data_IF_125892034345
#
_entry.id   IF_125892034345
#
_cell.length_a   1.000
_cell.length_b   1.000
_cell.length_c   1.000
_cell.angle_alpha   90.00
_cell.angle_beta   90.00
_cell.angle_gamma   90.00
#
_symmetry.space_group_name_H-M   'P 1'
#
loop_
_entity.id
_entity.type
_entity.pdbx_description
1 polymer ?
#
# COMPACT_ATOMS: atom_id res chain seq x y z
N UNK A 1 -18.31 20.58 3.90
CA UNK A 1 -18.31 18.95 2.99
C UNK A 1 -17.66 18.74 2.46
N UNK A 2 -17.64 19.65 0.92
CA UNK A 2 -16.72 19.35 -0.21
C UNK A 2 -15.36 19.08 0.59
N UNK A 3 -14.93 20.13 1.40
CA UNK A 3 -13.20 20.22 2.06
C UNK A 3 -12.91 19.15 2.83
N UNK A 4 -13.94 18.12 3.61
CA UNK A 4 -13.43 17.18 4.45
C UNK A 4 -13.29 15.66 3.29
N UNK A 5 -14.65 15.80 2.59
CA UNK A 5 -14.21 15.06 0.94
C UNK A 5 -12.79 14.75 0.20
N UNK A 6 -12.62 16.23 -0.08
CA UNK A 6 -11.41 16.63 -0.75
C UNK A 6 -10.01 16.01 0.02
N UNK A 7 -9.71 16.28 1.19
CA UNK A 7 -9.08 16.23 2.22
C UNK A 7 -8.46 14.40 2.37
N UNK A 8 -9.86 13.70 2.59
CA UNK A 8 -9.47 12.34 2.45
C UNK A 8 -8.88 11.63 1.05
N UNK A 9 -9.82 12.34 0.03
CA UNK A 9 -9.01 12.03 -1.26
C UNK A 9 -7.82 12.06 -1.47
N UNK A 10 -7.42 13.17 -1.03
CA UNK A 10 -5.82 13.83 -1.27
C UNK A 10 -5.24 12.96 -0.63
N UNK A 11 -5.28 12.49 0.38
CA UNK A 11 -4.51 12.12 0.87
C UNK A 11 -5.00 10.27 0.79
N UNK A 12 -5.94 9.60 0.41
CA UNK A 12 -5.48 8.40 -0.44
C UNK A 12 -5.09 8.31 -1.73
N UNK A 13 -5.35 9.38 -2.18
CA UNK A 13 -4.55 9.56 -4.17
C UNK A 13 -2.82 9.49 -3.54
N UNK A 14 -2.49 10.41 -2.71
CA UNK A 14 -1.18 10.49 -2.57
C UNK A 14 -0.28 9.11 -2.11
N UNK A 15 -1.31 8.84 -0.82
CA UNK A 15 -0.54 7.15 -0.55
C UNK A 15 -0.47 6.52 -1.66
N UNK A 16 -1.29 6.35 -2.60
CA UNK A 16 -1.65 5.53 -3.49
C UNK A 16 -1.00 5.54 -4.88
N UNK A 17 -0.56 6.73 -5.41
CA UNK A 17 -0.12 7.20 -6.28
C UNK A 17 2.01 7.94 -6.45
N UNK A 18 2.11 8.38 -5.11
CA UNK A 18 2.89 8.91 -5.15
C UNK A 18 4.07 7.93 -4.06
N UNK A 19 5.39 8.06 -4.08
CA UNK A 19 5.96 7.19 -3.18
C UNK A 19 7.84 8.11 -3.20
N UNK A 20 8.85 7.86 -3.06
CA UNK A 20 10.03 8.27 -2.79
C UNK A 20 10.76 8.26 -3.87
N UNK A 21 10.23 7.94 -5.23
CA UNK A 21 10.64 7.75 -6.53
C UNK A 21 9.35 8.54 -7.46
N UNK A 22 8.63 8.86 -7.03
CA UNK A 22 7.20 9.20 -7.77
C UNK A 22 6.59 10.70 -7.10
N UNK A 23 7.29 11.86 -7.50
CA UNK A 23 6.70 12.85 -6.23
C UNK A 23 5.43 12.93 -7.66
N UNK A 24 4.41 14.26 -7.30
CA UNK A 24 3.44 15.07 -8.13
C UNK A 24 3.89 16.32 -7.39
N UNK A 25 3.45 17.35 -9.03
CA UNK A 25 3.41 18.71 -8.61
C UNK A 25 2.39 19.73 -8.24
N UNK A 26 2.05 20.64 -7.90
CA UNK A 26 1.34 21.32 -7.41
C UNK A 26 -0.02 21.46 -8.49
N UNK A 27 0.64 21.60 -9.61
CA UNK A 27 -0.09 21.75 -10.94
C UNK A 27 -0.98 20.39 -11.22
N UNK A 28 -0.33 19.31 -11.06
CA UNK A 28 -0.72 17.90 -11.40
C UNK A 28 -1.90 17.71 -10.42
N UNK A 29 -1.53 17.83 -9.18
CA UNK A 29 -2.77 17.73 -8.03
C UNK A 29 -3.89 18.52 -8.16
N UNK A 30 -3.74 19.70 -8.69
CA UNK A 30 -4.75 20.20 -8.89
C UNK A 30 -5.87 20.00 -10.56
N UNK A 31 -5.15 19.51 -10.85
CA UNK A 31 -5.98 18.86 -12.06
C UNK A 31 -6.67 17.08 -11.99
N UNK A 32 -5.56 16.95 -10.84
CA UNK A 32 -6.48 15.82 -10.22
C UNK A 32 -7.54 15.59 -9.37
N UNK A 33 -7.76 16.61 -8.84
CA UNK A 33 -8.55 17.18 -7.43
C UNK A 33 -9.90 18.03 -8.39
N UNK A 34 -9.66 18.66 -9.59
CA UNK A 34 -10.47 19.27 -10.38
C UNK A 34 -11.33 17.94 -11.19
N UNK A 35 -10.85 17.07 -11.96
CA UNK A 35 -11.34 15.88 -12.40
C UNK A 35 -11.91 14.93 -11.92
N UNK A 36 -11.81 15.37 -10.28
CA UNK A 36 -13.05 14.57 -9.65
C UNK A 36 -14.09 15.16 -8.74
N UNK A 37 -13.85 16.62 -9.24
CA UNK A 37 -15.09 17.07 -8.91
C UNK A 37 -15.13 18.49 -7.60
N UNK A 38 -13.44 18.24 -7.37
CA UNK A 38 -13.15 19.31 -6.07
C UNK A 38 -12.47 20.61 -6.82
N UNK A 39 -12.89 21.47 -6.23
CA UNK A 39 -12.32 22.49 -7.24
C UNK A 39 -11.17 23.03 -6.13
N UNK A 40 -9.85 23.27 -6.79
CA UNK A 40 -8.93 23.44 -6.01
C UNK A 40 -7.38 24.42 -7.09
N UNK A 41 -7.26 25.31 -5.40
CA UNK A 41 -5.98 26.29 -6.08
C UNK A 41 -4.67 26.11 -5.50
N UNK A 42 -3.53 26.61 -6.30
CA UNK A 42 -2.52 26.41 -4.99
C UNK A 42 -2.50 27.00 -3.49
N UNK A 43 -3.11 27.49 -3.57
CA UNK A 43 -3.66 28.10 -1.43
C UNK A 43 -4.23 26.85 -1.30
N UNK A 44 -5.22 26.24 -1.78
CA UNK A 44 -6.08 24.82 -0.89
C UNK A 44 -5.08 23.39 -1.31
N UNK A 45 -4.15 23.46 -2.09
CA UNK A 45 -3.40 22.44 -1.94
C UNK A 45 -2.25 22.28 -0.88
N UNK A 46 -2.30 23.14 -0.62
CA UNK A 46 -0.60 24.02 0.56
C UNK A 46 -1.15 23.81 1.44
N UNK A 47 -2.95 24.22 2.18
CA UNK A 47 -3.56 24.02 2.91
C UNK A 47 -3.88 22.70 3.50
N UNK A 48 -4.41 21.90 2.40
CA UNK A 48 -5.00 20.45 2.08
C UNK A 48 -3.73 19.66 2.97
N UNK A 49 -2.40 19.79 2.38
CA UNK A 49 -1.16 19.43 2.22
C UNK A 49 -0.61 19.81 3.82
N UNK A 50 -0.65 20.65 4.25
CA UNK A 50 -0.66 20.97 5.53
C UNK A 50 -1.56 20.76 7.01
N UNK A 51 -3.00 20.04 6.67
CA UNK A 51 -3.32 19.92 7.90
C UNK A 51 -3.09 18.18 7.61
N UNK A 52 -3.05 17.54 6.65
CA UNK A 52 -2.21 16.22 6.89
C UNK A 52 -1.50 16.01 7.25
N UNK A 53 -0.27 16.71 7.09
CA UNK A 53 1.26 16.45 7.68
C UNK A 53 0.62 17.29 9.77
N UNK A 54 -0.37 17.99 9.89
CA UNK A 54 -0.43 18.24 10.83
C UNK A 54 -1.45 16.84 11.93
N UNK A 55 -1.59 16.09 10.90
CA UNK A 55 -2.46 14.99 11.28
C UNK A 55 -1.41 13.64 11.03
N UNK A 56 -0.50 14.09 10.97
CA UNK A 56 0.89 13.09 11.37
C UNK A 56 0.97 12.28 10.22
N UNK A 57 0.61 12.33 8.67
CA UNK A 57 0.85 11.98 7.89
C UNK A 57 2.07 11.94 7.06
N UNK A 58 2.93 11.61 6.59
CA UNK A 58 4.45 11.67 6.33
C UNK A 58 4.20 11.97 5.28
N UNK A 59 4.02 13.16 4.70
CA UNK A 59 4.28 13.64 3.23
C UNK A 59 5.26 14.74 3.13
N UNK A 60 6.23 14.59 1.98
CA UNK A 60 7.64 15.30 1.95
C UNK A 60 6.67 16.12 0.67
N UNK A 61 7.66 17.81 0.98
CA UNK A 61 7.62 18.78 0.21
C UNK A 61 8.96 19.04 -0.54
N UNK A 62 8.84 18.61 -1.73
CA UNK A 62 10.56 18.45 -2.09
C UNK A 62 10.13 20.28 -3.54
N UNK A 63 11.11 20.94 -3.44
CA UNK A 63 11.04 21.96 -4.65
C UNK A 63 11.05 21.29 -6.19
N UNK A 64 10.52 21.90 -6.77
CA UNK A 64 10.88 21.04 -8.32
C UNK A 64 10.56 22.68 -9.30
N UNK A 65 11.72 22.98 -9.63
CA UNK A 65 11.91 24.60 -10.00
C UNK A 65 11.27 25.70 -9.40
N UNK A 66 10.41 26.56 -9.77
CA UNK A 66 9.35 27.69 -8.61
C UNK A 66 8.27 27.07 -8.37
N UNK A 67 8.08 25.75 -8.52
CA UNK A 67 6.45 25.13 -8.19
C UNK A 67 6.85 23.87 -6.48
N UNK A 68 6.16 23.53 -5.68
CA UNK A 68 6.45 22.40 -5.10
C UNK A 68 5.93 21.07 -5.50
N UNK A 69 6.62 19.81 -5.28
CA UNK A 69 6.38 18.54 -5.61
C UNK A 69 6.17 17.82 -3.95
N UNK A 70 4.84 16.81 -4.19
CA UNK A 70 4.59 16.16 -3.05
C UNK A 70 5.04 14.69 -3.25
N UNK A 71 5.16 13.87 -2.02
CA UNK A 71 5.38 12.60 -2.30
C UNK A 71 5.09 12.00 -0.60
N UNK A 72 4.24 11.22 -0.76
CA UNK A 72 3.71 10.12 0.02
C UNK A 72 5.35 9.36 0.95
N UNK A 73 5.98 9.82 2.14
CA UNK A 73 7.08 9.38 2.72
C UNK A 73 7.03 8.10 3.37
N UNK A 74 7.28 7.76 4.51
CA UNK A 74 6.76 6.69 5.57
C UNK A 74 6.13 5.60 5.49
N UNK A 75 5.80 4.48 4.85
CA UNK A 75 5.11 3.48 5.10
C UNK A 75 4.98 2.42 6.31
N UNK A 76 3.78 1.64 6.60
CA UNK A 76 3.82 0.82 7.40
C UNK A 76 5.16 -0.71 6.95
N UNK A 77 5.35 -0.51 5.79
CA UNK A 77 6.36 -1.74 5.92
C UNK A 77 7.09 -0.85 4.17
N UNK A 78 8.09 -0.53 4.43
CA UNK A 78 9.16 -0.09 3.27
C UNK A 78 9.22 -1.34 2.24
N UNK A 79 9.33 -1.26 1.05
CA UNK A 79 9.62 -2.03 -0.12
C UNK A 79 10.43 -3.31 0.00
N UNK A 80 11.48 -2.89 0.36
CA UNK A 80 12.73 -4.38 0.74
C UNK A 80 11.70 -5.28 1.82
N UNK A 81 10.73 -4.99 2.55
CA UNK A 81 9.98 -5.14 4.02
C UNK A 81 8.99 -6.27 3.08
N UNK A 82 8.36 -5.67 2.48
CA UNK A 82 7.31 -6.07 1.72
C UNK A 82 7.58 -7.07 0.25
N UNK A 83 8.71 -6.81 -0.37
CA UNK A 83 9.37 -8.02 -1.13
C UNK A 83 9.88 -9.17 -0.22
N UNK A 84 10.39 -9.35 0.88
CA UNK A 84 10.18 -10.12 1.89
C UNK A 84 9.16 -11.26 2.59
N UNK A 85 8.20 -10.56 2.63
CA UNK A 85 6.41 -10.91 3.01
C UNK A 85 6.10 -11.53 1.60
N UNK A 86 6.11 -10.99 0.24
CA UNK A 86 5.34 -11.16 -0.64
C UNK A 86 6.14 -12.65 -1.29
N UNK A 87 7.51 -12.20 -0.78
CA UNK A 87 8.24 -14.19 -1.56
C UNK A 87 7.88 -15.17 -0.50
N UNK A 88 8.32 -14.77 0.77
CA UNK A 88 7.21 -15.71 2.00
C UNK A 88 6.15 -15.98 1.36
N UNK A 89 5.09 -15.47 0.90
CA UNK A 89 3.90 -15.78 0.56
C UNK A 89 3.51 -16.59 -0.20
N UNK A 90 4.11 -16.62 -1.38
CA UNK A 90 4.62 -16.88 -2.90
C UNK A 90 5.50 -18.23 -2.57
N UNK A 91 6.35 -18.32 -1.68
CA UNK A 91 7.09 -19.66 -1.85
C UNK A 91 6.61 -20.75 -0.51
N UNK A 92 5.31 -20.40 -0.01
CA UNK A 92 4.75 -21.26 1.03
C UNK A 92 4.62 -22.52 0.44
N UNK A 93 4.57 -23.64 0.41
CA UNK A 93 3.70 -24.73 0.10
C UNK A 93 2.36 -24.81 0.53
N UNK A 94 2.10 -24.52 1.78
CA UNK A 94 1.07 -24.47 2.59
C UNK A 94 -0.16 -23.45 2.44
N UNK A 95 0.08 -22.66 1.66
CA UNK A 95 -0.93 -21.53 1.00
C UNK A 95 -0.92 -22.00 -0.50
N UNK A 96 -2.52 -22.18 -1.02
CA UNK A 96 -3.01 -22.57 -1.89
C UNK A 96 -3.11 -21.39 -3.00
N UNK A 97 -2.62 -21.28 -4.22
CA UNK A 97 -2.53 -20.26 -5.23
C UNK A 97 -3.96 -18.95 -5.01
N UNK A 98 -4.51 -19.36 -4.94
CA UNK A 98 -5.23 -18.43 -4.70
C UNK A 98 -6.03 -17.74 -3.39
N UNK A 99 -5.39 -18.51 -1.98
CA UNK A 99 -4.78 -18.04 -1.01
C UNK A 99 -4.08 -17.01 -1.41
N UNK A 100 -2.56 -17.46 -1.76
CA UNK A 100 -1.24 -16.43 -1.92
C UNK A 100 -1.49 -15.27 -2.56
N UNK A 101 -2.61 -15.75 -4.09
CA UNK A 101 -2.90 -14.19 -4.67
C UNK A 101 -4.00 -13.25 -3.53
N UNK A 102 -4.54 -13.49 -3.08
CA UNK A 102 -5.58 -12.62 -1.76
C UNK A 102 -4.31 -12.21 -1.00
N UNK A 103 -3.59 -12.66 -0.45
CA UNK A 103 -2.73 -11.92 0.54
C UNK A 103 -1.78 -11.16 -0.17
N UNK A 104 -1.25 -11.80 -1.27
CA UNK A 104 -0.38 -10.43 -2.37
C UNK A 104 -0.87 -9.61 -2.79
N UNK A 105 -2.42 -9.45 -2.96
CA UNK A 105 -2.95 -8.25 -3.25
C UNK A 105 -2.94 -7.36 -2.00
N UNK A 106 -3.41 -7.98 -0.68
CA UNK A 106 -3.13 -7.40 0.23
C UNK A 106 -2.43 -6.63 1.00
N UNK A 107 -1.02 -7.29 0.51
CA UNK A 107 0.08 -6.78 0.65
C UNK A 107 0.85 -5.30 -0.07
N UNK A 108 0.20 -5.64 -1.28
CA UNK A 108 0.56 -4.48 -2.56
C UNK A 108 -0.40 -3.28 -1.99
N UNK A 109 -1.70 -3.66 -1.76
CA UNK A 109 -2.48 -2.71 -1.11
C UNK A 109 -1.96 -1.36 0.07
N UNK A 110 -0.68 -2.07 0.19
CA UNK A 110 0.34 -0.68 1.30
C UNK A 110 1.64 -0.33 0.97
N UNK A 111 1.67 -0.46 -0.27
CA UNK A 111 2.93 0.55 -1.48
C UNK A 111 1.66 1.13 -2.23
N UNK A 112 2.68 2.19 -3.10
CA UNK A 112 2.23 3.02 -3.95
C UNK A 112 2.25 1.98 -5.05
N UNK A 113 0.96 2.46 -6.22
CA UNK A 113 0.95 1.62 -7.32
C UNK A 113 2.39 1.12 -7.93
N UNK A 114 3.08 1.82 -8.38
CA UNK A 114 4.39 1.69 -8.92
C UNK A 114 5.40 0.47 -8.30
N UNK A 115 5.51 0.63 -6.82
CA UNK A 115 5.85 0.04 -6.12
C UNK A 115 5.13 -1.35 -6.10
N UNK A 116 4.28 -1.52 -6.09
CA UNK A 116 3.33 -2.40 -6.25
C UNK A 116 3.15 -3.22 -7.50
N UNK A 117 3.62 -2.40 -8.65
CA UNK A 117 3.74 -3.12 -9.87
C UNK A 117 5.63 -3.71 -9.79
N UNK A 118 6.09 -3.47 -9.07
CA UNK A 118 7.56 -3.80 -9.16
C UNK A 118 7.26 -5.48 -8.20
N UNK A 119 6.62 -5.57 -7.52
CA UNK A 119 6.21 -6.66 -6.19
C UNK A 119 5.95 -7.83 -6.91
N UNK A 120 4.26 -7.68 -7.55
CA UNK A 120 4.05 -8.39 -8.54
C UNK A 120 4.72 -8.85 -10.02
N UNK A 121 5.66 -7.71 -10.31
CA UNK A 121 6.29 -8.86 -11.55
C UNK A 121 7.64 -9.74 -11.39
N UNK A 122 7.46 -9.86 -10.16
CA UNK A 122 8.43 -10.95 -9.85
C UNK A 122 7.62 -12.44 -9.33
N UNK A 123 6.76 -12.36 -8.91
CA UNK A 123 5.64 -13.67 -8.69
C UNK A 123 5.29 -14.23 -9.89
N UNK A 124 5.15 -13.71 -11.30
CA UNK A 124 4.86 -14.27 -12.30
C UNK A 124 6.05 -15.08 -12.74
N UNK A 125 7.11 -14.48 -12.48
CA UNK A 125 8.21 -15.29 -12.65
C UNK A 125 8.76 -16.23 -11.99
N UNK A 126 7.95 -16.75 -11.54
CA UNK A 126 8.23 -17.99 -9.94
C UNK A 126 7.63 -18.96 -10.58
N UNK A 127 7.75 -19.74 -11.62
CA UNK A 127 7.07 -20.81 -11.75
C UNK A 127 7.11 -22.05 -10.97
N UNK A 128 6.34 -21.75 -9.41
CA UNK A 128 6.21 -22.40 -8.29
C UNK A 128 5.11 -23.08 -8.07
N UNK A 129 4.96 -24.48 -7.76
CA UNK A 129 3.81 -25.35 -7.88
C UNK A 129 3.55 -25.10 -6.66
N UNK A 130 2.28 -24.40 -6.49
CA UNK A 130 1.76 -24.35 -5.33
C UNK A 130 0.62 -25.37 -4.98
N UNK A 131 0.69 -26.06 -3.85
CA UNK A 131 -0.46 -26.66 -3.25
C UNK A 131 -2.09 -26.21 -3.84
N UNK A 132 -2.83 -26.74 -4.53
CA UNK A 132 -4.10 -26.26 -4.87
C UNK A 132 -5.03 -26.94 -3.82
N UNK A 133 -4.69 -26.84 -2.46
CA UNK A 133 -6.08 -26.94 -1.91
C UNK A 133 -6.03 -26.01 -0.35
N UNK A 134 -7.18 -25.31 -0.83
CA UNK A 134 -7.75 -24.89 0.89
C UNK A 134 -7.74 -25.46 1.99
N UNK A 135 -7.84 -27.07 2.00
CA UNK A 135 -8.16 -27.58 3.20
C UNK A 135 -6.71 -27.17 3.32
N UNK A 136 -5.79 -27.43 3.04
CA UNK A 136 -4.61 -27.50 4.03
C UNK A 136 -3.94 -26.74 4.68
N UNK A 137 -4.62 -25.60 4.37
CA UNK A 137 -4.66 -24.10 5.07
C UNK A 137 -5.14 -24.08 6.68
N UNK A 138 -6.20 -24.48 6.51
CA UNK A 138 -7.41 -24.92 7.50
C UNK A 138 -6.51 -26.03 8.39
N UNK A 139 -6.46 -27.10 8.06
CA UNK A 139 -5.64 -27.98 8.48
C UNK A 139 -4.52 -27.47 9.56
N UNK A 140 -3.94 -26.79 8.62
CA UNK A 140 -2.28 -26.37 9.50
C UNK A 140 -2.71 -25.57 11.02
N UNK A 141 -3.80 -24.72 10.73
CA UNK A 141 -4.42 -24.09 11.35
C UNK A 141 -5.16 -24.09 12.55
N UNK A 142 -5.74 -25.43 12.26
CA UNK A 142 -6.55 -26.47 13.49
C UNK A 142 -5.47 -27.48 14.43
N UNK A 143 -4.22 -27.69 13.72
CA UNK A 143 -2.96 -28.38 14.36
C UNK A 143 -2.24 -27.80 15.11
N UNK A 144 -1.87 -26.56 14.32
CA UNK A 144 -1.34 -25.31 14.80
C UNK A 144 -1.87 -25.15 16.87
N UNK A 145 -3.12 -24.70 16.53
CA UNK A 145 -4.59 -24.67 17.97
C UNK A 145 -4.31 -25.94 18.73
N UNK A 146 -4.40 -26.80 18.25
CA UNK A 146 -4.59 -27.81 19.43
C UNK A 146 -3.36 -27.98 19.81
N UNK A 147 -1.83 -27.94 18.93
CA UNK A 147 -0.22 -27.70 19.68
C UNK A 147 -0.46 -26.73 20.58
N UNK A 148 -1.01 -25.60 20.83
CA UNK A 148 -0.37 -24.54 21.34
C UNK A 148 -1.50 -24.94 22.61
N UNK A 149 -3.12 -25.64 22.48
CA UNK A 149 -4.10 -26.05 23.83
C UNK A 149 -3.13 -27.20 24.81
N UNK A 150 -2.67 -28.13 23.73
CA UNK A 150 -1.67 -28.86 24.43
C UNK A 150 -0.14 -28.57 25.63
N UNK A 151 0.21 -27.66 25.16
CA UNK A 151 1.27 -26.88 25.58
C UNK A 151 1.01 -25.91 27.05
N UNK A 152 -0.71 -25.72 27.17
CA UNK A 152 -0.96 -24.31 28.12
C UNK A 152 -2.03 -25.33 28.98
N UNK A 153 -1.87 -26.67 28.79
CA UNK A 153 -2.70 -28.21 29.94
C UNK A 153 -1.35 -28.53 30.70
N UNK A 154 -1.70 -27.85 31.80
CA UNK A 154 -0.59 -28.91 32.84
C UNK A 154 -0.47 -30.49 32.73
#
# INVERSE_FOLDING_TARGET
>A
MATKSRLLFLQKYLFENTDDNHSISTNELIAVLEANGFKANRKTVKDDVEMLIDADYDILIEKDGKSNAYHYGSRTFQLPELKMLVDAVSSSRFISAEKSDALIQKLTSLASKYEAQELTAKVFTADRIKADNGKIFLITDIVSRAIEQCRKSP
#
